data_IF_694136203237
#
_entry.id   IF_694136203237
#
_cell.length_a   1.000
_cell.length_b   1.000
_cell.length_c   1.000
_cell.angle_alpha   90.00
_cell.angle_beta   90.00
_cell.angle_gamma   90.00
#
_symmetry.space_group_name_H-M   'P 1'
#
loop_
_entity.id
_entity.type
_entity.pdbx_description
1 polymer ?
#
# COMPACT_ATOMS: atom_id res chain seq x y z
N UNK A 1 -33.95 28.68 57.06
CA UNK A 1 -33.88 29.62 55.70
C UNK A 1 -32.55 29.78 55.39
N UNK A 2 -31.73 28.97 54.48
CA UNK A 2 -30.08 28.94 54.29
C UNK A 2 -30.54 29.20 52.18
N UNK A 3 -30.35 30.29 52.53
CA UNK A 3 -29.68 30.96 51.03
C UNK A 3 -28.31 30.42 50.78
N UNK A 4 -28.58 29.96 49.57
CA UNK A 4 -26.79 29.03 48.80
C UNK A 4 -26.77 30.12 47.13
N UNK A 5 -26.04 30.84 47.18
CA UNK A 5 -25.53 31.75 46.06
C UNK A 5 -25.05 30.62 45.01
N UNK A 6 -25.44 30.94 43.58
CA UNK A 6 -24.72 30.27 42.90
C UNK A 6 -23.49 30.53 42.21
N UNK A 7 -22.14 29.38 42.22
CA UNK A 7 -21.38 30.34 41.97
C UNK A 7 -20.86 30.44 40.49
N UNK A 8 -19.98 31.53 40.48
CA UNK A 8 -19.59 32.58 38.69
C UNK A 8 -18.81 31.56 37.78
N UNK A 9 -19.12 31.01 36.63
CA UNK A 9 -18.43 30.37 35.88
C UNK A 9 -17.05 31.17 35.01
N UNK A 10 -16.09 31.32 35.52
CA UNK A 10 -15.13 31.78 34.70
C UNK A 10 -14.68 31.56 33.51
N UNK A 11 -15.07 32.32 32.15
CA UNK A 11 -14.43 32.16 30.89
C UNK A 11 -13.14 31.73 30.51
N UNK A 12 -12.88 30.62 29.12
CA UNK A 12 -11.32 30.46 29.48
C UNK A 12 -10.74 30.90 28.63
N UNK A 13 -9.48 31.51 29.17
CA UNK A 13 -8.26 32.13 28.22
C UNK A 13 -8.25 31.68 26.38
N UNK A 14 -8.13 32.43 25.90
CA UNK A 14 -7.64 32.04 24.36
C UNK A 14 -6.20 31.75 24.46
N UNK A 15 -5.96 30.85 23.83
CA UNK A 15 -3.76 30.82 23.07
C UNK A 15 -3.83 31.31 22.61
N UNK A 16 -2.49 31.81 22.29
CA UNK A 16 -1.96 33.17 21.56
C UNK A 16 -1.68 32.43 20.47
N UNK A 17 -1.19 33.41 19.13
CA UNK A 17 -1.00 32.51 17.93
C UNK A 17 0.06 32.62 17.46
N UNK A 18 0.65 31.22 16.93
CA UNK A 18 1.67 31.11 16.76
C UNK A 18 2.11 31.74 15.36
N UNK A 19 3.29 32.28 15.56
CA UNK A 19 3.81 32.96 14.58
C UNK A 19 4.44 32.21 13.49
N UNK A 20 4.03 31.84 12.28
CA UNK A 20 4.81 31.01 11.16
C UNK A 20 6.11 31.78 10.89
N UNK A 21 7.53 30.92 11.34
CA UNK A 21 8.93 31.06 10.29
C UNK A 21 9.12 29.92 9.13
N UNK A 22 8.78 30.88 7.92
CA UNK A 22 9.66 30.55 6.47
C UNK A 22 10.76 29.88 6.76
N UNK A 23 11.58 28.97 6.16
CA UNK A 23 12.52 28.65 5.21
C UNK A 23 12.87 28.07 4.69
N UNK A 24 12.58 27.48 3.33
CA UNK A 24 12.99 26.36 2.63
C UNK A 24 14.96 26.19 2.08
N UNK A 25 15.69 25.30 2.63
CA UNK A 25 16.83 24.98 1.84
C UNK A 25 16.33 23.60 1.25
N UNK A 26 16.38 23.08 0.16
CA UNK A 26 16.85 22.10 -0.64
C UNK A 26 18.25 22.42 -1.06
N UNK A 27 19.21 21.59 -1.14
CA UNK A 27 20.59 21.16 -1.56
C UNK A 27 20.26 19.98 -2.80
N UNK A 28 20.44 20.64 -3.80
CA UNK A 28 20.46 19.64 -5.42
C UNK A 28 22.11 19.49 -5.04
N UNK A 29 22.48 18.25 -4.85
CA UNK A 29 23.51 17.37 -5.06
C UNK A 29 23.67 16.55 -6.55
N UNK A 30 23.85 17.62 -7.49
CA UNK A 30 24.09 16.88 -9.01
C UNK A 30 25.26 15.96 -9.04
N UNK A 31 25.43 14.77 -9.27
CA UNK A 31 26.86 13.46 -9.50
C UNK A 31 26.41 13.38 -10.82
N UNK A 32 27.50 13.50 -11.73
CA UNK A 32 27.60 13.09 -13.60
C UNK A 32 29.20 12.35 -13.29
N UNK A 33 29.26 11.50 -14.01
CA UNK A 33 30.07 10.48 -14.10
C UNK A 33 30.27 9.17 -15.01
N UNK A 34 30.48 8.61 -15.96
CA UNK A 34 31.28 8.63 -17.11
C UNK A 34 30.98 8.06 -18.18
N UNK A 35 31.28 8.36 -19.70
CA UNK A 35 31.16 7.59 -21.07
C UNK A 35 32.48 6.98 -20.70
N UNK A 36 32.76 5.70 -21.40
CA UNK A 36 33.40 4.84 -21.90
C UNK A 36 32.88 3.66 -22.82
N UNK A 37 33.01 3.29 -24.25
CA UNK A 37 33.73 3.35 -24.81
C UNK A 37 34.33 2.39 -25.59
N UNK A 38 33.71 1.52 -26.19
CA UNK A 38 34.84 0.30 -26.89
C UNK A 38 34.25 0.20 -28.59
N UNK A 39 34.93 0.83 -29.34
CA UNK A 39 34.41 0.89 -30.62
C UNK A 39 35.67 -0.55 -31.24
N UNK A 40 35.20 -1.32 -32.01
CA UNK A 40 35.69 -2.62 -32.26
C UNK A 40 35.12 -2.74 -33.82
N UNK A 41 36.42 -2.14 -34.92
CA UNK A 41 35.63 -2.55 -36.42
C UNK A 41 35.86 -3.83 -36.99
N UNK A 42 35.19 -4.40 -37.62
CA UNK A 42 35.56 -5.58 -38.96
C UNK A 42 34.97 -5.32 -39.73
N UNK A 43 35.50 -4.89 -40.80
CA UNK A 43 34.79 -4.37 -42.47
C UNK A 43 35.22 -6.14 -43.03
N UNK A 44 34.21 -6.20 -44.02
CA UNK A 44 34.71 -6.80 -45.25
C UNK A 44 33.60 -6.91 -46.26
N UNK A 45 34.08 -6.22 -46.89
CA UNK A 45 33.52 -5.35 -49.13
C UNK A 45 32.77 -6.91 -49.41
N UNK A 46 31.83 -6.89 -50.32
CA UNK A 46 31.72 -7.21 -52.11
C UNK A 46 30.35 -7.37 -52.09
N UNK A 47 29.38 -7.01 -53.42
CA UNK A 47 29.51 -6.38 -53.94
C UNK A 47 28.33 -6.48 -54.97
N UNK A 48 27.63 -5.73 -55.41
CA UNK A 48 26.30 -5.72 -56.64
C UNK A 48 25.30 -6.91 -56.81
N UNK A 49 23.84 -6.24 -56.80
CA UNK A 49 22.99 -6.28 -58.12
C UNK A 49 21.57 -6.61 -57.58
N UNK A 50 20.83 -5.68 -58.28
CA UNK A 50 19.49 -5.92 -58.26
C UNK A 50 18.60 -6.10 -57.66
N UNK A 51 17.52 -5.84 -58.42
CA UNK A 51 15.94 -5.73 -57.78
C UNK A 51 15.51 -6.99 -57.58
N UNK A 52 14.48 -7.40 -56.42
CA UNK A 52 13.13 -8.05 -56.96
C UNK A 52 12.61 -7.65 -55.47
N UNK A 53 10.86 -7.28 -55.52
CA UNK A 53 10.60 -7.76 -53.72
C UNK A 53 10.11 -8.84 -54.04
N UNK A 54 10.29 -9.92 -52.50
CA UNK A 54 9.39 -10.68 -52.04
C UNK A 54 8.53 -10.23 -50.55
N UNK A 55 7.29 -9.51 -50.50
CA UNK A 55 6.30 -10.49 -50.13
C UNK A 55 7.12 -11.07 -48.17
N UNK A 56 6.43 -10.90 -46.93
CA UNK A 56 7.32 -11.42 -46.05
C UNK A 56 6.47 -13.21 -46.17
N UNK A 57 7.30 -14.18 -46.02
CA UNK A 57 6.39 -15.54 -45.77
C UNK A 57 6.71 -16.09 -44.54
N UNK A 58 5.92 -16.21 -43.81
CA UNK A 58 5.96 -16.66 -42.55
C UNK A 58 6.51 -18.03 -42.71
N UNK A 59 7.82 -18.22 -42.04
CA UNK A 59 8.29 -19.48 -41.77
C UNK A 59 7.99 -20.67 -40.51
N UNK A 60 7.27 -21.65 -40.27
CA UNK A 60 6.74 -22.04 -39.51
C UNK A 60 9.06 -22.72 -38.50
N UNK A 61 8.45 -22.40 -37.42
CA UNK A 61 10.05 -22.82 -36.52
C UNK A 61 9.48 -24.40 -36.51
N UNK A 62 10.34 -25.29 -36.94
CA UNK A 62 10.54 -26.44 -36.67
C UNK A 62 11.33 -26.83 -35.48
N UNK A 63 10.70 -27.83 -34.56
CA UNK A 63 11.13 -28.34 -33.63
C UNK A 63 12.13 -29.14 -33.35
N UNK A 64 13.43 -27.85 -32.71
CA UNK A 64 14.52 -28.76 -32.28
C UNK A 64 14.48 -29.04 -30.96
N UNK A 65 15.32 -30.71 -30.38
CA UNK A 65 15.41 -30.46 -29.27
C UNK A 65 15.83 -30.07 -27.95
N UNK A 66 15.58 -28.56 -27.67
CA UNK A 66 16.82 -28.42 -26.89
C UNK A 66 16.61 -29.33 -25.45
N UNK A 67 18.45 -29.28 -25.41
CA UNK A 67 18.84 -29.93 -24.20
C UNK A 67 17.61 -29.59 -22.72
N UNK A 68 17.60 -30.46 -22.17
CA UNK A 68 16.96 -29.93 -20.48
C UNK A 68 17.99 -29.35 -19.52
N UNK A 69 18.16 -28.33 -19.58
CA UNK A 69 18.90 -27.65 -18.65
C UNK A 69 18.03 -27.38 -17.04
N UNK A 70 18.43 -28.69 -16.37
CA UNK A 70 17.34 -28.39 -15.24
C UNK A 70 17.67 -26.99 -14.16
N UNK A 71 16.55 -26.35 -14.06
CA UNK A 71 16.32 -25.16 -13.79
C UNK A 71 16.23 -25.65 -12.14
N UNK A 72 17.40 -25.34 -11.96
CA UNK A 72 16.87 -25.26 -10.36
C UNK A 72 15.62 -24.58 -9.75
N UNK A 73 14.63 -25.01 -9.23
CA UNK A 73 13.72 -24.52 -8.72
C UNK A 73 14.15 -23.49 -7.69
N UNK A 74 13.45 -21.88 -7.43
CA UNK A 74 14.07 -21.32 -6.06
C UNK A 74 13.27 -22.01 -5.30
N UNK A 75 13.52 -22.36 -4.16
CA UNK A 75 13.24 -23.11 -2.36
C UNK A 75 12.13 -22.38 -2.06
N UNK A 76 11.02 -22.65 -1.76
CA UNK A 76 10.22 -22.13 -0.98
C UNK A 76 10.66 -21.13 -0.08
N UNK A 77 10.75 -19.54 -0.53
CA UNK A 77 10.16 -18.68 0.60
C UNK A 77 10.09 -19.18 1.99
N UNK A 78 10.16 -19.10 3.33
CA UNK A 78 9.49 -20.06 4.31
C UNK A 78 8.38 -18.69 4.76
N UNK A 79 7.63 -19.71 4.22
CA UNK A 79 5.85 -19.19 4.63
C UNK A 79 5.27 -18.54 5.39
N UNK A 80 5.46 -17.04 5.43
CA UNK A 80 4.85 -16.62 6.59
C UNK A 80 3.49 -17.13 7.26
N UNK A 81 3.50 -17.14 8.42
CA UNK A 81 2.46 -17.71 9.14
C UNK A 81 1.24 -16.81 9.11
N UNK A 82 0.47 -16.96 7.98
CA UNK A 82 -0.73 -15.99 8.06
C UNK A 82 -1.36 -15.60 9.26
N UNK A 83 -1.56 -14.58 9.52
CA UNK A 83 -1.98 -14.58 11.48
C UNK A 83 -3.45 -14.08 10.92
N UNK A 84 -4.04 -14.54 12.14
CA UNK A 84 -6.11 -13.93 12.64
C UNK A 84 -6.42 -12.91 12.69
N UNK A 85 -7.37 -12.45 12.10
CA UNK A 85 -7.56 -11.37 12.89
C UNK A 85 -7.88 -11.26 14.08
N UNK A 86 -7.61 -10.09 14.70
CA UNK A 86 -7.31 -9.71 16.05
C UNK A 86 -5.62 -9.48 16.62
N UNK A 87 -4.87 -10.74 15.60
CA UNK A 87 -3.46 -11.06 15.71
C UNK A 87 -2.91 -9.89 15.56
N UNK A 88 -2.03 -9.33 16.45
CA UNK A 88 -0.88 -8.43 16.31
C UNK A 88 0.58 -9.07 15.94
N UNK A 89 1.16 -8.09 15.20
CA UNK A 89 2.65 -8.24 14.68
C UNK A 89 3.24 -7.59 15.00
N UNK A 90 4.45 -7.31 15.64
CA UNK A 90 5.41 -6.63 15.49
C UNK A 90 6.35 -6.51 14.35
N UNK A 91 6.78 -5.69 13.85
CA UNK A 91 7.56 -4.88 12.74
C UNK A 91 8.54 -4.60 12.87
N UNK A 92 9.90 -4.31 12.44
CA UNK A 92 11.22 -3.71 12.43
C UNK A 92 11.38 -3.06 10.96
N UNK A 93 11.30 -2.47 10.57
CA UNK A 93 11.57 -1.80 9.04
C UNK A 93 11.96 0.02 8.91
N UNK A 94 12.86 -0.32 7.83
CA UNK A 94 13.26 1.17 7.48
C UNK A 94 14.31 1.83 9.23
N UNK A 95 14.23 1.35 9.64
CA UNK A 95 15.04 1.43 11.04
C UNK A 95 13.98 1.65 12.40
N UNK A 96 13.13 1.85 12.32
CA UNK A 96 11.88 2.04 13.12
C UNK A 96 11.09 0.28 13.52
N UNK A 97 10.20 0.73 15.04
CA UNK A 97 9.69 -0.72 15.24
C UNK A 97 8.32 0.28 15.90
N UNK A 98 7.54 -0.93 15.39
CA UNK A 98 5.79 -0.67 14.78
C UNK A 98 5.05 -1.95 15.38
N UNK A 99 4.07 -1.82 15.97
CA UNK A 99 3.43 -3.31 15.35
C UNK A 99 1.81 -2.74 14.45
N UNK A 100 1.46 -3.85 13.76
CA UNK A 100 0.55 -4.00 13.21
C UNK A 100 -0.66 -4.63 13.54
N UNK A 101 -1.95 -4.45 13.05
CA UNK A 101 -2.76 -5.66 13.37
C UNK A 101 -4.27 -5.30 12.87
N UNK A 102 -4.75 -6.42 12.24
CA UNK A 102 -6.26 -6.26 11.25
C UNK A 102 -7.54 -6.75 12.54
N UNK A 103 -8.11 -6.21 12.74
CA UNK A 103 -8.87 -6.25 14.12
C UNK A 103 -10.03 -6.98 13.19
N UNK A 104 -10.66 -6.08 12.25
CA UNK A 104 -12.25 -6.54 11.62
C UNK A 104 -12.44 -6.44 10.13
N UNK A 105 -12.88 -7.09 9.53
CA UNK A 105 -13.35 -7.24 8.07
C UNK A 105 -14.85 -7.08 7.60
N UNK A 106 -15.21 -6.21 7.24
CA UNK A 106 -17.09 -6.36 6.75
C UNK A 106 -17.27 -6.32 5.51
N UNK A 107 -18.45 -6.64 4.77
CA UNK A 107 -18.37 -6.68 3.42
C UNK A 107 -19.65 -6.92 3.23
N UNK A 108 -20.46 -6.79 4.21
CA UNK A 108 -22.17 -6.58 4.42
C UNK A 108 -22.31 -5.73 5.08
N UNK A 109 -23.68 -4.95 4.80
CA UNK A 109 -24.42 -4.24 5.82
C UNK A 109 -23.76 -2.68 5.99
N UNK A 110 -22.95 -2.55 4.90
CA UNK A 110 -21.87 -1.49 5.02
C UNK A 110 -22.98 -0.45 4.75
N UNK A 111 -23.20 0.44 4.97
CA UNK A 111 -23.77 2.25 4.24
C UNK A 111 -22.97 2.97 3.46
N UNK A 112 -23.22 2.36 2.35
CA UNK A 112 -22.79 2.82 1.18
C UNK A 112 -23.19 4.77 0.90
N UNK A 113 -22.68 5.81 0.91
CA UNK A 113 -22.90 6.56 0.66
C UNK A 113 -23.63 6.79 -0.87
N UNK A 114 -24.68 7.58 -1.03
CA UNK A 114 -25.49 7.31 -2.24
C UNK A 114 -24.68 8.26 -3.27
N UNK A 115 -25.03 7.18 -4.77
CA UNK A 115 -24.50 7.45 -5.56
C UNK A 115 -22.90 7.64 -6.17
N UNK A 116 -22.26 6.98 -5.08
CA UNK A 116 -20.87 6.85 -5.47
C UNK A 116 -19.93 5.52 -5.68
N UNK A 117 -20.86 4.37 -5.79
CA UNK A 117 -20.45 3.33 -6.55
C UNK A 117 -21.84 3.01 -7.60
N UNK A 118 -21.25 2.68 -8.60
CA UNK A 118 -21.64 1.90 -10.10
C UNK A 118 -22.64 0.70 -9.40
N UNK A 119 -23.60 0.50 -9.97
CA UNK A 119 -24.69 -0.84 -9.67
C UNK A 119 -24.28 -1.83 -9.09
N UNK A 120 -24.04 -2.34 -8.16
CA UNK A 120 -23.31 -3.89 -7.70
C UNK A 120 -21.95 -3.90 -7.62
N UNK A 121 -21.59 -2.52 -7.32
CA UNK A 121 -20.65 -3.04 -6.43
C UNK A 121 -20.58 -2.84 -4.86
N UNK A 122 -20.03 -3.15 -4.16
CA UNK A 122 -19.94 -2.97 -2.77
C UNK A 122 -18.63 -2.47 -1.76
N UNK A 123 -19.51 -1.91 -0.47
CA UNK A 123 -17.94 -1.16 0.07
C UNK A 123 -17.94 -2.56 0.89
N UNK A 124 -16.59 -2.79 1.25
CA UNK A 124 -15.69 -3.35 2.11
C UNK A 124 -14.89 -2.16 3.58
N UNK A 125 -15.05 -2.83 4.50
CA UNK A 125 -14.33 -2.03 5.56
C UNK A 125 -13.62 -3.17 6.12
N UNK A 126 -12.03 -2.68 6.29
CA UNK A 126 -10.95 -3.28 7.24
C UNK A 126 -10.97 -2.40 8.54
N UNK A 127 -11.45 -2.62 9.94
CA UNK A 127 -10.51 -1.90 11.31
C UNK A 127 -9.16 -2.46 11.24
N UNK A 128 -8.56 -1.49 11.10
CA UNK A 128 -7.07 -1.62 10.83
C UNK A 128 -6.21 -1.05 12.76
N UNK A 129 -5.17 -1.24 13.09
CA UNK A 129 -4.60 -0.92 14.12
C UNK A 129 -3.06 -0.65 13.62
N UNK A 130 -2.62 0.38 14.49
CA UNK A 130 -0.91 0.48 14.30
C UNK A 130 -0.40 1.34 15.24
N UNK A 131 0.92 0.51 16.19
CA UNK A 131 1.62 1.20 17.35
C UNK A 131 2.73 1.83 17.03
N UNK A 132 3.27 2.79 16.86
CA UNK A 132 4.66 3.02 16.99
C UNK A 132 5.49 2.65 18.53
N UNK A 133 6.17 1.53 18.09
CA UNK A 133 7.08 1.31 19.17
C UNK A 133 8.18 1.50 19.88
N UNK A 134 8.61 2.49 18.45
CA UNK A 134 9.99 2.93 18.24
C UNK A 134 10.28 4.47 18.72
N UNK A 135 11.25 5.25 19.14
CA UNK A 135 11.29 6.89 19.63
C UNK A 135 10.85 7.66 18.26
N UNK A 136 11.08 7.34 17.25
CA UNK A 136 11.02 8.32 16.09
C UNK A 136 9.45 8.13 15.39
N UNK A 137 8.81 9.60 15.35
CA UNK A 137 7.57 9.20 14.49
C UNK A 137 7.80 8.59 13.14
N UNK A 138 6.36 7.77 13.08
CA UNK A 138 6.57 6.95 11.89
C UNK A 138 5.03 7.49 10.91
N UNK A 139 5.04 7.61 9.77
CA UNK A 139 3.93 7.53 9.04
C UNK A 139 2.75 6.86 8.39
N UNK A 140 1.76 6.54 8.95
CA UNK A 140 0.97 5.63 8.44
C UNK A 140 -0.39 6.32 7.74
N UNK A 141 -0.97 5.62 6.47
CA UNK A 141 -1.82 5.84 5.64
C UNK A 141 -2.35 4.64 4.87
N UNK A 142 -3.56 5.10 4.73
CA UNK A 142 -4.03 3.53 4.34
C UNK A 142 -4.16 3.01 2.82
N UNK A 143 -3.55 3.54 2.07
CA UNK A 143 -2.72 2.49 1.09
C UNK A 143 -1.73 1.64 0.91
N UNK A 144 -1.02 1.40 2.32
CA UNK A 144 -0.03 0.52 2.55
C UNK A 144 -1.06 -0.78 2.78
N UNK A 145 -2.60 -0.49 3.13
CA UNK A 145 -3.31 -1.88 3.18
C UNK A 145 -3.96 -2.47 1.89
N UNK A 146 -4.02 -3.61 1.84
CA UNK A 146 -4.76 -3.77 0.37
C UNK A 146 -5.80 -5.27 0.61
N UNK A 147 -6.63 -5.40 0.04
CA UNK A 147 -7.49 -7.13 0.01
C UNK A 147 -6.93 -7.80 -0.86
N UNK A 148 -6.76 -9.19 -0.53
CA UNK A 148 -6.35 -10.24 -1.56
C UNK A 148 -7.43 -11.27 -1.77
N UNK A 149 -7.72 -11.68 -2.46
CA UNK A 149 -8.84 -12.86 -3.37
C UNK A 149 -7.74 -14.22 -3.79
N UNK A 150 -8.71 -15.24 -3.78
CA UNK A 150 -8.37 -16.27 -4.17
C UNK A 150 -7.58 -16.49 -5.56
N UNK A 151 -8.04 -15.57 -6.31
CA UNK A 151 -7.65 -15.49 -7.64
C UNK A 151 -6.22 -14.76 -7.94
N UNK A 152 -5.45 -14.21 -6.50
CA UNK A 152 -4.05 -14.13 -6.36
C UNK A 152 -4.46 -12.21 -6.94
N UNK A 153 -5.88 -11.97 -7.07
CA UNK A 153 -6.09 -10.75 -7.26
C UNK A 153 -6.28 -9.62 -6.05
N UNK A 154 -5.78 -8.29 -6.08
CA UNK A 154 -5.70 -7.39 -4.90
C UNK A 154 -6.46 -6.38 -5.17
N UNK A 155 -6.82 -5.86 -3.94
CA UNK A 155 -7.40 -4.59 -4.55
C UNK A 155 -7.57 -3.74 -3.73
N UNK A 156 -6.81 -2.32 -3.89
CA UNK A 156 -5.90 -1.15 -2.84
C UNK A 156 -7.66 -0.46 -2.21
N UNK A 157 -7.06 0.46 -1.28
CA UNK A 157 -8.16 0.74 -0.42
C UNK A 157 -8.50 2.18 -2.07
N UNK A 158 -10.04 3.11 -1.68
CA UNK A 158 -10.37 4.01 -2.47
C UNK A 158 -10.16 4.81 -1.20
N UNK A 159 -9.68 5.86 -2.19
CA UNK A 159 -9.72 7.43 -1.35
C UNK A 159 -11.10 8.01 -1.25
N UNK A 160 -11.16 8.38 0.23
CA UNK A 160 -12.21 9.23 0.34
C UNK A 160 -12.06 10.09 1.96
N UNK A 161 -12.22 11.01 1.70
CA UNK A 161 -12.40 12.14 2.95
C UNK A 161 -13.26 12.52 3.28
N UNK A 162 -13.67 12.70 4.43
CA UNK A 162 -15.06 13.29 5.08
C UNK A 162 -15.52 12.40 5.91
N UNK A 163 -16.94 13.26 6.26
CA UNK A 163 -17.95 12.66 6.65
C UNK A 163 -18.93 11.59 6.25
N UNK A 164 -18.41 11.26 4.67
CA UNK A 164 -19.53 10.55 4.03
C UNK A 164 -19.09 8.72 4.35
N UNK A 165 -18.39 8.47 5.31
CA UNK A 165 -17.69 6.84 5.33
C UNK A 165 -17.92 6.88 7.05
N UNK A 166 -18.19 5.71 7.43
CA UNK A 166 -18.75 5.18 8.48
C UNK A 166 -17.58 5.49 9.52
N UNK A 167 -17.57 5.96 10.90
CA UNK A 167 -16.54 6.93 11.67
C UNK A 167 -15.64 5.46 12.23
N UNK A 168 -14.67 5.53 12.71
CA UNK A 168 -13.46 6.12 12.96
C UNK A 168 -13.00 5.68 11.26
N UNK A 169 -12.89 7.03 10.29
CA UNK A 169 -11.84 6.77 9.04
C UNK A 169 -10.51 6.46 9.31
N UNK A 170 -9.78 6.09 9.17
CA UNK A 170 -8.61 5.84 9.38
C UNK A 170 -7.24 6.93 8.49
N UNK A 171 -6.59 7.61 9.06
CA UNK A 171 -5.83 8.75 8.61
C UNK A 171 -5.03 8.50 7.30
N UNK A 172 -4.74 9.42 6.65
CA UNK A 172 -4.84 9.93 5.23
C UNK A 172 -2.79 10.42 6.09
N UNK A 173 -1.95 9.98 5.79
CA UNK A 173 -0.58 10.55 6.21
C UNK A 173 -0.30 11.09 7.74
N UNK A 174 -0.39 10.49 8.70
CA UNK A 174 -0.82 11.04 9.66
C UNK A 174 0.63 10.40 10.47
N UNK A 175 1.40 11.06 11.11
CA UNK A 175 2.22 10.71 12.05
C UNK A 175 1.84 10.32 13.44
N UNK A 176 2.73 9.49 13.87
CA UNK A 176 2.05 8.69 14.94
C UNK A 176 3.56 8.88 15.50
N UNK A 177 3.34 9.31 17.34
CA UNK A 177 4.80 9.40 17.52
C UNK A 177 4.86 8.46 18.61
N UNK A 178 6.35 7.86 19.23
CA UNK A 178 6.68 6.80 20.17
C UNK A 178 5.69 6.66 21.52
N UNK A 179 5.46 5.57 21.25
CA UNK A 179 4.25 5.21 22.02
C UNK A 179 2.72 5.43 21.72
N UNK A 180 2.23 5.66 21.02
CA UNK A 180 1.21 5.93 20.42
C UNK A 180 0.60 5.12 19.15
N UNK A 181 -0.93 5.15 19.21
CA UNK A 181 -1.03 3.97 18.07
C UNK A 181 -2.48 5.08 17.48
N UNK A 182 -2.25 4.83 16.00
CA UNK A 182 -3.34 4.88 15.31
C UNK A 182 -4.40 3.67 14.87
N UNK A 183 -6.06 3.82 15.27
CA UNK A 183 -6.92 2.63 15.04
C UNK A 183 -7.77 3.35 14.13
N UNK A 184 -8.59 2.61 12.75
CA UNK A 184 -9.02 3.33 12.03
C UNK A 184 -10.04 2.18 11.05
N UNK A 185 -10.65 2.33 9.86
CA UNK A 185 -11.12 1.86 9.03
C UNK A 185 -10.83 1.92 7.95
N UNK A 186 -10.29 1.48 6.89
CA UNK A 186 -9.72 1.61 5.32
C UNK A 186 -11.08 0.74 4.95
N UNK A 187 -11.41 1.45 3.35
CA UNK A 187 -12.21 1.09 2.91
C UNK A 187 -12.01 0.75 1.89
N UNK A 188 -12.76 0.05 1.07
CA UNK A 188 -12.70 -0.81 0.12
C UNK A 188 -13.68 -0.69 -1.07
N UNK A 189 -13.72 -0.12 -2.45
CA UNK A 189 -14.65 -0.62 -3.54
C UNK A 189 -14.46 -1.94 -3.90
N UNK A 190 -15.50 -3.09 -3.65
CA UNK A 190 -14.99 -3.91 -3.82
C UNK A 190 -16.23 -3.89 -5.36
N UNK A 191 -15.60 -4.44 -6.59
CA UNK A 191 -15.95 -4.83 -8.22
C UNK A 191 -17.42 -5.57 -7.90
N UNK A 192 -18.21 -5.61 -8.57
CA UNK A 192 -19.35 -6.25 -8.73
C UNK A 192 -18.71 -7.99 -8.92
N UNK A 193 -18.96 -9.00 -8.69
CA UNK A 193 -19.10 -10.15 -8.85
C UNK A 193 -17.93 -10.94 -8.06
N UNK A 194 -17.10 -9.27 -7.35
CA UNK A 194 -15.99 -10.35 -6.62
C UNK A 194 -16.61 -11.16 -5.53
N UNK A 195 -15.89 -11.97 -5.27
CA UNK A 195 -16.37 -12.87 -3.50
C UNK A 195 -15.96 -11.71 -2.53
N UNK A 196 -15.72 -12.50 -1.42
CA UNK A 196 -14.98 -11.97 -0.01
C UNK A 196 -13.61 -12.36 -0.39
N UNK A 197 -13.16 -11.49 0.25
CA UNK A 197 -11.48 -11.19 0.35
C UNK A 197 -10.93 -12.43 1.22
N UNK A 198 -10.17 -13.11 0.90
CA UNK A 198 -9.57 -14.40 1.81
C UNK A 198 -8.22 -13.63 2.65
N UNK A 199 -7.86 -12.94 2.55
CA UNK A 199 -6.60 -12.00 3.08
C UNK A 199 -7.02 -10.54 3.65
N UNK A 200 -6.38 -9.88 4.58
CA UNK A 200 -5.67 -8.29 4.35
C UNK A 200 -4.50 -8.34 4.54
N UNK A 201 -3.81 -7.49 3.93
CA UNK A 201 -2.09 -7.17 3.15
C UNK A 201 -2.10 -5.94 3.90
N UNK A 202 -0.76 -6.08 5.00
CA UNK A 202 -0.30 -4.62 5.26
C UNK A 202 1.54 -4.32 4.38
N UNK A 203 1.54 -3.61 3.50
CA UNK A 203 3.04 -3.68 2.31
C UNK A 203 3.14 -2.20 3.29
N UNK A 204 3.82 -1.55 3.77
CA UNK A 204 4.94 -0.32 3.60
C UNK A 204 6.27 -0.59 3.07
N UNK A 205 6.43 0.77 2.34
CA UNK A 205 7.35 0.95 1.08
C UNK A 205 8.49 0.05 2.05
N UNK A 206 9.34 -0.09 2.96
CA UNK A 206 10.27 0.32 3.62
C UNK A 206 10.28 -1.87 4.20
N UNK A 207 9.04 -2.24 3.44
CA UNK A 207 9.04 -3.78 4.13
C UNK A 207 8.88 -4.62 2.58
N UNK A 208 10.08 -5.63 3.10
CA UNK A 208 10.03 -6.33 1.95
C UNK A 208 9.11 -7.56 1.51
N UNK A 209 8.62 -8.14 2.17
CA UNK A 209 7.43 -8.73 2.24
C UNK A 209 6.23 -8.50 2.66
N UNK A 210 5.12 -8.43 2.42
CA UNK A 210 3.79 -7.75 2.90
C UNK A 210 3.22 -9.22 4.30
N UNK A 211 2.94 -8.36 5.34
CA UNK A 211 2.34 -8.91 6.55
C UNK A 211 0.88 -9.33 6.26
N UNK A 212 0.14 -10.46 6.33
CA UNK A 212 -0.86 -10.73 5.93
C UNK A 212 -1.77 -11.45 6.93
N UNK A 213 -3.09 -11.27 7.03
CA UNK A 213 -3.86 -11.86 8.09
C UNK A 213 -4.68 -12.55 7.28
N UNK A 214 -5.39 -13.56 7.32
CA UNK A 214 -6.66 -14.53 6.88
C UNK A 214 -8.03 -14.13 7.20
N UNK A 215 -8.92 -13.48 6.54
CA UNK A 215 -10.07 -13.12 6.82
C UNK A 215 -11.15 -14.52 6.75
N UNK A 216 -11.08 -15.23 7.61
CA UNK A 216 -12.15 -16.20 8.23
C UNK A 216 -13.48 -16.38 7.55
N UNK A 217 -13.94 -17.43 7.05
CA UNK A 217 -15.36 -17.37 6.46
C UNK A 217 -16.44 -17.06 6.58
#
# INVERSE_FOLDING_TARGET
MSNTEPPTTSAPATPPSAKRSHTNTVIISTAAVLIAGIVTAGIVVSNSSDADDPTPTVVKAANAPSASSTKTSPSPSPSQETLKLGDKVDIAAGGNKFSAAVLAHKDKGITSPTGLFQDGQKLALVGVKVCNEGEQPITVAPFTWSLAYEDGSRLEPFHMTGNELPPPVYPMDAKVKGGDCVRGNVFFEVPKGFGRAERVLYSPADLDEPVEWQVGK
#
